data_IF_914535246603
#
_entry.id   IF_914535246603
#
_cell.length_a   1.000
_cell.length_b   1.000
_cell.length_c   1.000
_cell.angle_alpha   90.00
_cell.angle_beta   90.00
_cell.angle_gamma   90.00
#
_symmetry.space_group_name_H-M   'P 1'
#
loop_
_entity.id
_entity.type
_entity.pdbx_description
1 polymer ?
#
# COMPACT_ATOMS: atom_id res chain seq x y z
N UNK A 1 -37.58 -2.00 10.67
CA UNK A 1 -36.72 -2.00 9.99
C UNK A 1 -35.60 -3.16 10.37
N UNK A 2 -34.90 -3.76 8.73
CA UNK A 2 -34.55 -4.81 9.47
C UNK A 2 -32.82 -4.61 9.39
N UNK A 3 -31.93 -5.06 9.59
CA UNK A 3 -30.15 -4.78 9.82
C UNK A 3 -29.88 -6.21 9.40
N UNK A 4 -29.08 -6.10 8.59
CA UNK A 4 -27.94 -7.31 8.15
C UNK A 4 -26.59 -7.32 9.14
N UNK A 5 -26.40 -8.42 9.67
CA UNK A 5 -25.58 -8.77 10.75
C UNK A 5 -24.00 -10.07 9.98
N UNK A 6 -22.84 -9.55 10.16
CA UNK A 6 -22.09 -10.59 9.78
C UNK A 6 -21.42 -10.87 11.66
N UNK A 7 -21.27 -12.22 11.60
CA UNK A 7 -21.09 -13.31 12.44
C UNK A 7 -18.77 -12.66 12.04
N UNK A 8 -18.28 -12.91 13.19
CA UNK A 8 -17.29 -13.18 13.29
C UNK A 8 -16.31 -14.51 12.60
N UNK A 9 -17.61 -15.31 12.42
CA UNK A 9 -17.07 -17.03 11.79
C UNK A 9 -17.96 -16.64 10.42
N UNK A 10 -17.91 -15.65 9.67
CA UNK A 10 -18.58 -15.13 8.26
C UNK A 10 -19.69 -15.74 8.16
N UNK A 11 -20.39 -15.82 8.88
CA UNK A 11 -21.73 -15.65 8.72
C UNK A 11 -22.82 -14.43 8.85
N UNK A 12 -23.73 -14.25 7.48
CA UNK A 12 -24.03 -13.11 7.73
C UNK A 12 -26.29 -13.36 7.95
N UNK A 13 -26.83 -12.90 8.80
CA UNK A 13 -27.89 -13.06 8.91
C UNK A 13 -28.84 -11.69 8.99
N UNK A 14 -30.24 -11.84 8.72
CA UNK A 14 -30.90 -10.80 8.47
C UNK A 14 -31.64 -10.51 9.73
N UNK A 15 -31.72 -9.18 10.71
CA UNK A 15 -32.37 -9.39 11.98
C UNK A 15 -32.97 -7.99 12.06
N UNK A 16 -34.58 -8.17 12.74
CA UNK A 16 -34.95 -6.72 13.06
C UNK A 16 -33.88 -5.58 13.77
N UNK A 17 -34.34 -4.15 13.75
CA UNK A 17 -33.16 -3.41 14.61
C UNK A 17 -33.42 -3.62 15.45
N UNK A 18 -34.55 -3.66 16.29
CA UNK A 18 -34.90 -4.36 17.86
C UNK A 18 -34.02 -5.23 18.62
N UNK A 19 -33.15 -6.47 17.88
CA UNK A 19 -32.49 -7.53 17.98
C UNK A 19 -31.20 -7.38 17.46
N UNK A 20 -31.05 -5.89 16.88
CA UNK A 20 -29.18 -5.81 16.31
C UNK A 20 -28.49 -5.40 17.00
N UNK A 21 -29.19 -4.93 18.05
CA UNK A 21 -28.20 -3.90 19.17
C UNK A 21 -27.59 -5.98 20.28
N UNK A 22 -28.66 -6.26 20.41
CA UNK A 22 -28.13 -7.92 21.00
C UNK A 22 -27.25 -8.50 20.41
N UNK A 23 -27.30 -8.64 18.94
CA UNK A 23 -25.97 -9.22 18.74
C UNK A 23 -24.70 -8.08 18.46
N UNK A 24 -25.09 -7.09 17.74
CA UNK A 24 -23.68 -5.88 18.30
C UNK A 24 -23.24 -6.56 19.74
N UNK A 25 -23.84 -6.67 20.92
CA UNK A 25 -23.71 -6.75 22.25
C UNK A 25 -22.65 -8.53 21.82
N UNK A 26 -22.58 -9.06 21.31
CA UNK A 26 -22.40 -10.78 21.19
C UNK A 26 -21.22 -10.64 20.11
N UNK A 27 -20.62 -9.29 19.81
CA UNK A 27 -19.50 -9.24 19.01
C UNK A 27 -20.00 -9.17 17.55
N UNK A 28 -21.41 -9.04 16.76
CA UNK A 28 -21.30 -9.52 15.18
C UNK A 28 -21.48 -8.21 15.52
N UNK A 29 -21.20 -7.54 13.44
CA UNK A 29 -20.92 -6.60 13.31
C UNK A 29 -22.10 -5.98 12.16
N UNK A 30 -22.57 -5.16 11.66
CA UNK A 30 -23.29 -4.63 10.65
C UNK A 30 -23.02 -5.16 8.99
N UNK A 31 -23.10 -5.89 8.39
CA UNK A 31 -23.31 -6.35 7.19
C UNK A 31 -22.75 -5.29 6.50
N UNK A 32 -21.99 -4.82 5.86
CA UNK A 32 -21.16 -3.53 5.33
C UNK A 32 -20.90 -2.15 5.90
N UNK A 33 -20.96 -2.08 7.45
CA UNK A 33 -20.57 -1.67 8.56
C UNK A 33 -18.82 -1.66 8.18
N UNK A 34 -18.00 -1.13 7.41
CA UNK A 34 -16.56 -1.70 7.53
C UNK A 34 -16.36 -1.27 9.37
N UNK A 35 -16.25 -2.62 9.77
CA UNK A 35 -15.70 -2.72 11.08
C UNK A 35 -13.92 -1.82 11.33
N UNK A 36 -13.75 -0.72 11.69
CA UNK A 36 -12.25 -0.60 11.57
C UNK A 36 -11.56 -2.23 12.11
N UNK A 37 -11.28 -2.61 11.74
CA UNK A 37 -9.86 -3.46 11.60
C UNK A 37 -9.23 -2.79 12.26
N UNK A 38 -9.11 -2.70 13.76
CA UNK A 38 -8.00 -2.32 14.66
C UNK A 38 -6.60 -2.09 13.71
N UNK A 39 -6.42 -1.07 13.93
CA UNK A 39 -5.42 -0.69 12.88
C UNK A 39 -3.94 -1.82 12.72
N UNK A 40 -4.42 -2.12 11.93
CA UNK A 40 -3.48 -3.23 10.76
C UNK A 40 -2.21 -2.32 10.70
N UNK A 41 -0.78 -2.59 11.53
CA UNK A 41 0.36 -1.87 10.91
C UNK A 41 0.51 -2.37 10.30
N UNK A 42 0.43 -2.00 8.99
CA UNK A 42 0.70 -2.61 7.72
C UNK A 42 2.51 -2.77 7.44
N UNK A 43 2.96 -3.84 7.92
CA UNK A 43 3.38 -4.75 8.03
C UNK A 43 4.25 -4.41 5.91
N UNK A 44 4.98 -3.08 5.56
CA UNK A 44 5.14 -3.40 4.62
C UNK A 44 6.70 -4.08 4.50
N UNK A 45 6.45 -5.50 3.91
CA UNK A 45 7.65 -6.35 3.52
C UNK A 45 9.03 -5.12 2.77
N UNK A 46 10.35 -5.39 3.13
CA UNK A 46 11.46 -5.12 2.30
C UNK A 46 11.41 -6.11 1.23
N UNK A 47 11.66 -5.27 0.28
CA UNK A 47 11.69 -5.38 -0.95
C UNK A 47 10.54 -4.70 -1.93
N UNK A 48 10.84 -5.01 -3.27
CA UNK A 48 10.06 -4.54 -4.55
C UNK A 48 8.47 -4.75 -4.46
N UNK A 49 7.76 -4.36 -4.58
CA UNK A 49 6.09 -4.78 -4.41
C UNK A 49 5.99 -5.37 -5.37
N UNK A 50 5.07 -6.52 -5.60
CA UNK A 50 4.73 -7.88 -6.25
C UNK A 50 3.32 -7.62 -5.75
N UNK A 51 2.70 -8.70 -7.06
CA UNK A 51 1.19 -9.07 -6.95
C UNK A 51 0.82 -9.55 -5.69
N UNK A 52 1.70 -10.48 -4.47
CA UNK A 52 1.60 -11.26 -3.41
C UNK A 52 1.27 -10.20 -2.46
N UNK A 53 1.53 -8.91 -2.35
CA UNK A 53 1.13 -7.81 -1.72
C UNK A 53 -0.17 -7.35 -1.37
N UNK A 54 -0.65 -7.23 0.18
CA UNK A 54 -2.23 -6.57 0.10
C UNK A 54 -2.10 -4.90 -0.22
N UNK A 55 -3.75 -4.62 -0.88
CA UNK A 55 -3.91 -3.56 -1.31
C UNK A 55 -3.34 -2.54 -0.36
N UNK A 56 -3.46 -2.39 0.48
CA UNK A 56 -3.46 -1.40 2.17
C UNK A 56 -1.57 -1.59 1.88
N UNK A 57 -0.85 -2.49 1.86
CA UNK A 57 0.77 -2.81 1.74
C UNK A 57 1.40 -1.93 0.57
N UNK A 58 0.38 -1.80 -0.64
CA UNK A 58 0.95 -1.09 -1.72
C UNK A 58 0.85 0.32 -1.73
N UNK A 59 -0.58 0.82 -1.30
CA UNK A 59 -1.14 1.99 -0.75
C UNK A 59 -0.07 2.25 0.20
N UNK A 60 0.35 1.75 1.35
CA UNK A 60 1.05 2.38 2.49
C UNK A 60 2.53 2.29 1.67
N UNK A 61 3.30 1.71 1.10
CA UNK A 61 4.30 1.62 0.27
C UNK A 61 4.92 3.07 -0.42
N UNK A 62 3.79 3.17 -1.47
CA UNK A 62 3.69 4.30 -2.48
C UNK A 62 3.61 5.44 -1.19
N UNK A 63 2.33 5.44 -0.58
CA UNK A 63 2.45 6.74 0.44
C UNK A 63 3.92 7.16 0.93
N UNK A 64 4.65 5.97 1.57
CA UNK A 64 6.22 6.12 1.99
C UNK A 64 7.27 6.67 1.39
N UNK A 65 7.27 6.03 -0.04
CA UNK A 65 8.12 6.62 -1.19
C UNK A 65 7.69 7.98 -1.87
N UNK A 66 6.39 8.42 -1.34
CA UNK A 66 6.11 9.41 -2.12
C UNK A 66 5.95 9.21 -3.80
N UNK A 67 5.24 8.26 -4.12
CA UNK A 67 4.37 7.88 -4.72
C UNK A 67 3.05 8.31 -5.49
N UNK A 68 2.66 8.84 -6.49
CA UNK A 68 0.85 8.76 -6.37
C UNK A 68 0.68 7.42 -7.58
N UNK A 69 -0.19 7.05 -6.96
CA UNK A 69 -0.99 5.73 -7.27
C UNK A 69 -2.22 6.24 -8.39
N UNK A 70 -2.88 7.69 -8.80
CA UNK A 70 -3.88 8.54 -9.16
C UNK A 70 -4.53 7.29 -9.00
N UNK A 71 -4.98 7.10 -10.27
CA UNK A 71 -6.48 6.21 -10.54
C UNK A 71 -6.53 4.87 -10.49
N UNK A 72 -5.17 4.27 -9.82
CA UNK A 72 -4.92 2.76 -9.86
C UNK A 72 -5.86 1.87 -9.11
N UNK A 73 -6.90 1.50 -8.98
CA UNK A 73 -8.07 1.21 -7.72
C UNK A 73 -7.50 -0.46 -7.57
N UNK A 74 -6.98 -1.04 -8.49
CA UNK A 74 -6.70 -2.51 -8.94
C UNK A 74 -5.29 -2.67 -8.22
N UNK A 75 -4.96 -4.10 -7.51
CA UNK A 75 -4.01 -4.12 -6.94
C UNK A 75 -2.57 -4.29 -8.25
N UNK A 76 -2.64 -4.66 -9.22
CA UNK A 76 -1.98 -5.27 -10.11
C UNK A 76 -1.84 -3.64 -11.06
N UNK A 77 -2.50 -2.89 -11.19
CA UNK A 77 -2.12 -1.40 -11.58
C UNK A 77 -1.22 -1.04 -10.51
N UNK A 78 -1.74 -0.87 -8.85
CA UNK A 78 -0.93 -0.59 -8.13
C UNK A 78 0.72 -0.78 -8.17
N UNK A 79 1.05 -2.02 -8.45
CA UNK A 79 2.03 -2.88 -8.72
C UNK A 79 2.85 -2.16 -9.71
N UNK A 80 2.23 -2.08 -10.91
CA UNK A 80 2.82 -1.29 -12.21
C UNK A 80 3.32 -0.34 -11.77
N UNK A 81 2.55 0.68 -11.60
CA UNK A 81 2.77 1.96 -10.97
C UNK A 81 3.99 2.50 -10.02
N UNK A 82 3.97 1.51 -9.08
CA UNK A 82 5.14 1.32 -7.48
C UNK A 82 6.05 1.43 -8.58
N UNK A 83 6.35 0.21 -9.10
CA UNK A 83 7.34 -0.87 -9.98
C UNK A 83 8.16 0.68 -11.14
N UNK A 84 7.20 0.89 -11.84
CA UNK A 84 7.55 2.18 -12.66
C UNK A 84 8.19 3.30 -12.02
N UNK A 85 7.66 3.63 -11.01
CA UNK A 85 8.12 4.72 -9.97
C UNK A 85 9.42 4.63 -9.74
N UNK A 86 9.59 3.34 -9.31
CA UNK A 86 10.76 2.83 -8.25
C UNK A 86 12.02 3.18 -9.20
N UNK A 87 11.88 2.40 -10.60
CA UNK A 87 13.12 2.32 -11.33
C UNK A 87 13.25 3.65 -12.42
N UNK A 88 12.42 4.44 -12.06
CA UNK A 88 13.08 5.95 -12.67
C UNK A 88 13.51 6.69 -11.54
N UNK A 89 13.68 6.13 -10.12
CA UNK A 89 13.71 7.09 -8.84
C UNK A 89 15.54 6.16 -9.02
N UNK A 90 15.46 5.23 -9.18
CA UNK A 90 17.01 4.13 -9.37
C UNK A 90 17.56 4.71 -10.79
N UNK A 91 17.18 4.86 -11.54
CA UNK A 91 17.73 5.73 -12.83
C UNK A 91 18.28 7.34 -12.24
N UNK A 92 17.31 8.13 -11.75
CA UNK A 92 18.06 9.38 -11.24
C UNK A 92 18.97 9.49 -10.25
N UNK A 93 18.70 8.38 -9.35
CA UNK A 93 20.01 8.45 -8.70
C UNK A 93 21.04 8.49 -8.79
N UNK A 94 21.25 6.97 -10.15
CA UNK A 94 22.40 6.89 -11.03
C UNK A 94 23.58 8.03 -11.61
N UNK A 95 22.98 9.20 -11.60
CA UNK A 95 23.41 10.28 -12.45
C UNK A 95 24.47 10.92 -11.43
N UNK A 96 25.47 10.40 -10.18
CA UNK A 96 26.66 10.71 -10.31
C UNK A 96 27.65 10.05 -11.24
N UNK A 97 28.01 10.49 -12.59
CA UNK A 97 29.03 10.07 -13.06
C UNK A 97 29.93 11.14 -12.63
N UNK A 98 30.88 10.04 -12.23
CA UNK A 98 32.17 10.23 -11.80
C UNK A 98 32.90 10.49 -13.04
N UNK A 99 32.69 12.00 -13.05
CA UNK A 99 33.83 12.82 -14.07
C UNK A 99 34.74 13.39 -13.64
N UNK A 100 36.07 12.06 -13.00
CA UNK A 100 37.48 12.55 -12.99
C UNK A 100 37.77 13.57 -13.92
N UNK A 101 37.85 15.05 -13.28
CA UNK A 101 39.31 15.96 -13.73
C UNK A 101 40.14 14.91 -13.12
N UNK A 102 40.55 14.07 -13.63
CA UNK A 102 42.11 13.80 -14.28
C UNK A 102 42.82 15.38 -14.62
N UNK A 103 42.93 16.27 -14.31
CA UNK A 103 43.99 17.19 -14.68
C UNK A 103 44.96 16.54 -15.44
N UNK A 104 44.71 16.76 -16.43
CA UNK A 104 46.19 16.61 -17.35
C UNK A 104 47.10 17.42 -16.95
N UNK A 105 48.17 17.00 -16.24
CA UNK A 105 49.20 18.28 -15.88
C UNK A 105 49.97 18.57 -17.69
N UNK A 106 49.90 19.28 -18.20
CA UNK A 106 50.83 20.18 -19.37
C UNK A 106 51.52 20.90 -18.98
N UNK A 107 52.74 20.69 -18.40
CA UNK A 107 54.13 21.40 -18.71
C UNK A 107 55.38 20.53 -18.38
N UNK A 108 56.06 19.98 -19.57
CA UNK A 108 56.79 20.15 -20.11
C UNK A 108 58.19 20.50 -19.69
N UNK A 109 58.75 19.98 -19.68
CA UNK A 109 60.23 19.65 -20.89
C UNK A 109 60.93 20.47 -20.80
N UNK A 110 62.59 20.54 -20.12
CA UNK A 110 63.56 20.43 -21.03
C UNK A 110 64.04 21.74 -19.59
#
# INVERSE_FOLDING_TARGET
MTTNLTHPKGQTVTVPDEAAAYYLEKGWSVAGAETPHERDVVEIPEGVPEESWKGDQLDAYAEREGIDLGSASKKADKVAVIVTALQEKEAADGADTGNGTEVPDPEAGS
#
